data_IF_164261324425
#
_entry.id   IF_164261324425
#
_cell.length_a   1.000
_cell.length_b   1.000
_cell.length_c   1.000
_cell.angle_alpha   90.00
_cell.angle_beta   90.00
_cell.angle_gamma   90.00
#
_symmetry.space_group_name_H-M   'P 1'
#
loop_
_entity.id
_entity.type
_entity.pdbx_description
1 polymer ?
#
# COMPACT_ATOMS: atom_id res chain seq x y z
N UNK A 1 -20.60 22.55 21.60
CA UNK A 1 -19.01 22.08 21.37
C UNK A 1 -19.68 22.13 19.42
N UNK A 2 -18.57 22.72 18.94
CA UNK A 2 -18.34 22.49 17.37
C UNK A 2 -17.30 20.85 16.56
N UNK A 3 -18.22 20.72 16.62
CA UNK A 3 -17.62 19.16 16.33
C UNK A 3 -16.94 19.83 15.16
N UNK A 4 -15.65 19.37 15.33
CA UNK A 4 -14.74 19.45 14.34
C UNK A 4 -15.12 18.65 13.20
N UNK A 5 -15.38 18.98 12.35
CA UNK A 5 -15.82 18.17 11.24
C UNK A 5 -14.85 17.46 10.62
N UNK A 6 -14.20 16.41 10.80
CA UNK A 6 -12.69 15.81 10.46
C UNK A 6 -12.99 15.24 8.92
N UNK A 7 -12.58 15.63 8.24
CA UNK A 7 -12.20 15.53 6.28
C UNK A 7 -12.18 13.59 6.88
N UNK A 8 -12.73 12.87 6.03
CA UNK A 8 -12.85 11.11 6.16
C UNK A 8 -12.21 10.90 5.39
N UNK A 9 -10.73 10.00 5.45
CA UNK A 9 -9.58 9.63 4.24
C UNK A 9 -9.90 8.02 4.37
N UNK A 10 -10.11 7.47 3.02
CA UNK A 10 -9.92 6.06 3.38
C UNK A 10 -8.47 5.71 2.85
N UNK A 11 -7.90 4.97 3.47
CA UNK A 11 -6.32 4.61 3.41
C UNK A 11 -6.55 2.79 2.75
N UNK A 12 -5.92 3.00 1.87
CA UNK A 12 -5.58 1.55 1.24
C UNK A 12 -4.23 1.03 1.88
N UNK A 13 -4.25 0.16 2.79
CA UNK A 13 -3.45 -0.69 4.27
C UNK A 13 -3.13 -2.22 3.42
N UNK A 14 -2.42 -2.49 3.01
CA UNK A 14 -1.45 -3.57 2.32
C UNK A 14 -0.90 -3.97 3.41
N UNK A 15 -0.92 -3.50 4.82
CA UNK A 15 0.78 -3.83 5.93
C UNK A 15 2.05 -3.85 5.42
N UNK A 16 2.37 -3.02 4.24
CA UNK A 16 3.68 -2.97 4.02
C UNK A 16 4.11 -1.39 4.17
N UNK A 17 5.30 -0.95 4.59
CA UNK A 17 5.78 0.20 4.92
C UNK A 17 5.33 1.36 4.03
N UNK A 18 5.08 1.16 2.95
CA UNK A 18 4.68 2.54 2.33
C UNK A 18 3.42 3.06 2.51
N UNK A 19 2.29 1.92 2.44
CA UNK A 19 1.18 1.87 3.09
C UNK A 19 0.88 2.46 4.12
N UNK A 20 1.62 2.14 5.12
CA UNK A 20 1.89 2.22 6.48
C UNK A 20 1.68 3.69 6.85
N UNK A 21 3.17 4.20 6.20
CA UNK A 21 3.94 5.63 6.19
C UNK A 21 2.30 6.21 5.69
N UNK A 22 1.62 6.23 4.38
CA UNK A 22 0.62 6.90 3.66
C UNK A 22 -0.39 7.20 4.94
N UNK A 23 -0.85 6.27 5.40
CA UNK A 23 -1.98 6.07 6.62
C UNK A 23 -1.69 7.19 7.40
N UNK A 24 -0.14 6.70 7.93
CA UNK A 24 -0.06 8.12 9.31
C UNK A 24 0.24 9.28 8.42
N UNK A 25 0.48 10.00 7.43
CA UNK A 25 0.68 11.06 7.37
C UNK A 25 -0.69 11.69 7.10
N UNK A 26 -1.87 10.72 6.40
CA UNK A 26 -3.50 10.97 6.75
C UNK A 26 -3.86 11.58 8.35
N UNK A 27 -3.34 10.15 9.33
CA UNK A 27 -3.47 10.42 10.58
C UNK A 27 -2.95 12.20 10.99
N UNK A 28 -1.84 12.18 10.88
CA UNK A 28 -0.95 13.63 10.87
C UNK A 28 -1.80 14.61 10.79
N UNK A 29 -2.79 14.44 9.45
CA UNK A 29 -3.08 15.84 8.67
C UNK A 29 -4.77 15.95 9.21
N UNK A 30 -4.70 15.40 10.53
CA UNK A 30 -5.77 15.41 11.48
C UNK A 30 -7.25 15.18 10.93
N UNK A 31 -6.82 13.67 10.11
CA UNK A 31 -8.38 13.29 9.03
C UNK A 31 -8.77 12.26 10.02
N UNK A 32 -9.99 11.53 9.83
CA UNK A 32 -10.83 10.80 10.17
C UNK A 32 -10.02 9.45 9.56
N UNK A 33 -9.42 8.98 9.72
CA UNK A 33 -8.79 7.34 8.74
C UNK A 33 -9.76 6.31 9.37
N UNK A 34 -9.78 5.97 7.93
CA UNK A 34 -10.58 4.27 7.37
C UNK A 34 -9.89 3.30 7.03
N UNK A 35 -9.15 2.24 7.47
CA UNK A 35 -8.25 1.75 7.08
C UNK A 35 -9.10 0.50 5.87
N UNK A 36 -8.72 0.17 4.67
CA UNK A 36 -8.91 -0.85 3.86
C UNK A 36 -8.05 -1.35 3.35
N UNK A 37 -8.08 -3.04 3.46
CA UNK A 37 -7.03 -3.88 3.13
C UNK A 37 -7.86 -5.25 2.13
N UNK A 38 -6.93 -6.22 1.65
CA UNK A 38 -7.72 -6.65 0.95
C UNK A 38 -7.11 -8.07 0.52
N UNK A 39 -8.08 -9.28 1.12
CA UNK A 39 -7.61 -10.51 1.31
C UNK A 39 -7.75 -11.13 -0.61
N UNK A 40 -6.90 -10.77 -1.35
CA UNK A 40 -6.99 -10.86 -3.21
C UNK A 40 -6.32 -12.46 -3.27
N UNK A 41 -6.26 -13.36 -2.85
CA UNK A 41 -5.85 -15.06 -3.16
C UNK A 41 -4.44 -14.88 -3.46
N UNK A 42 -3.71 -13.81 -2.61
CA UNK A 42 -2.30 -13.99 -2.63
C UNK A 42 -1.80 -14.96 -1.79
N UNK A 43 -0.70 -15.30 -1.89
CA UNK A 43 0.13 -16.55 -1.51
C UNK A 43 0.65 -16.81 0.10
N UNK A 44 -0.26 -15.72 0.76
CA UNK A 44 0.24 -15.35 2.09
C UNK A 44 -0.68 -14.68 3.22
N UNK A 45 -0.99 -14.74 4.28
CA UNK A 45 -1.86 -13.62 4.78
C UNK A 45 -0.87 -12.93 5.84
N UNK A 46 0.28 -13.02 5.97
CA UNK A 46 1.28 -12.06 6.73
C UNK A 46 1.08 -10.24 6.71
N UNK A 47 0.66 -10.19 5.42
CA UNK A 47 0.19 -8.38 5.20
C UNK A 47 -1.00 -8.15 6.06
N UNK A 48 -1.86 -8.65 6.05
CA UNK A 48 -3.24 -9.02 6.62
C UNK A 48 -3.31 -8.49 8.37
N UNK A 49 -2.23 -9.68 8.49
CA UNK A 49 -1.52 -9.66 9.85
C UNK A 49 -1.11 -8.08 10.08
N UNK A 50 -0.12 -7.59 9.56
CA UNK A 50 0.53 -6.40 9.30
C UNK A 50 -0.41 -5.12 9.52
N UNK A 51 -1.35 -5.33 8.74
CA UNK A 51 -2.21 -4.21 8.68
C UNK A 51 -3.12 -4.09 9.38
N UNK A 52 -3.52 -5.41 10.03
CA UNK A 52 -4.19 -5.23 11.58
C UNK A 52 -4.00 -4.77 13.34
N UNK A 53 -2.81 -4.86 12.75
CA UNK A 53 -1.61 -4.10 13.56
C UNK A 53 -1.07 -2.61 13.70
N UNK A 54 -1.06 -2.64 12.20
CA UNK A 54 -0.51 -1.24 11.91
C UNK A 54 -2.24 -0.62 12.21
N UNK A 55 -3.32 -0.33 11.61
CA UNK A 55 -4.45 0.00 11.76
C UNK A 55 -4.79 -0.33 13.64
N UNK A 56 -4.69 -0.81 14.26
CA UNK A 56 -4.69 -0.94 15.88
C UNK A 56 -3.50 0.51 16.42
N UNK A 57 -2.55 0.35 15.91
CA UNK A 57 -1.16 1.43 16.54
C UNK A 57 -1.28 2.65 16.00
N UNK A 58 -2.32 2.71 15.28
CA UNK A 58 -2.26 4.19 14.54
C UNK A 58 -3.87 4.97 14.71
N UNK A 59 -4.73 3.70 15.35
CA UNK A 59 -6.13 4.14 16.33
C UNK A 59 -7.13 4.66 15.40
N UNK A 60 -7.08 3.89 13.86
CA UNK A 60 -7.70 3.88 12.71
C UNK A 60 -8.70 3.88 13.31
N UNK A 61 -10.32 4.81 12.82
CA UNK A 61 -11.14 4.90 13.50
C UNK A 61 -12.50 3.82 12.68
N UNK A 62 -12.11 3.06 11.47
CA UNK A 62 -12.83 1.69 11.28
C UNK A 62 -11.26 0.95 10.68
N UNK A 63 -11.49 -0.16 10.04
CA UNK A 63 -10.28 -0.78 9.22
C UNK A 63 -11.26 -2.04 8.67
N UNK A 64 -11.52 -2.19 7.26
CA UNK A 64 -12.03 -3.63 6.67
C UNK A 64 -11.08 -4.06 6.04
N UNK A 65 -11.42 -5.73 5.47
CA UNK A 65 -10.49 -6.49 4.89
C UNK A 65 -11.92 -6.88 4.03
N UNK A 66 -11.52 -6.60 3.01
CA UNK A 66 -12.25 -7.32 1.95
C UNK A 66 -11.77 -8.27 1.09
N UNK A 67 -12.19 -9.57 0.81
CA UNK A 67 -12.07 -10.98 -0.07
C UNK A 67 -12.60 -10.32 -1.75
N UNK A 68 -11.44 -10.15 -2.59
CA UNK A 68 -11.18 -9.90 -3.79
C UNK A 68 -10.67 -10.67 -4.82
N UNK A 69 -11.10 -11.82 -4.85
CA UNK A 69 -10.16 -13.20 -5.47
C UNK A 69 -9.28 -12.75 -6.40
N UNK A 70 -8.46 -12.53 -7.10
CA UNK A 70 -7.57 -11.76 -7.96
C UNK A 70 -6.77 -13.22 -8.66
N UNK A 71 -6.47 -14.07 -7.33
CA UNK A 71 -5.61 -15.27 -7.74
C UNK A 71 -6.47 -16.02 -8.22
N UNK A 72 -7.56 -16.51 -8.46
CA UNK A 72 -8.58 -17.65 -9.09
C UNK A 72 -8.16 -17.57 -10.79
N UNK A 73 -7.70 -16.21 -11.23
CA UNK A 73 -7.29 -16.63 -12.89
C UNK A 73 -5.46 -16.83 -12.73
N UNK A 74 -4.61 -16.62 -11.86
CA UNK A 74 -3.00 -16.91 -11.71
C UNK A 74 -2.49 -14.93 -12.52
N UNK A 75 -1.57 -15.63 -13.22
CA UNK A 75 -0.68 -14.51 -13.70
C UNK A 75 0.03 -13.47 -12.94
N UNK A 76 0.18 -14.25 -12.32
CA UNK A 76 1.50 -13.41 -10.67
C UNK A 76 2.00 -13.99 -10.07
N UNK A 77 3.31 -14.68 -9.58
CA UNK A 77 4.11 -15.18 -8.68
C UNK A 77 2.78 -14.54 -7.69
N UNK A 78 3.20 -13.75 -7.25
CA UNK A 78 1.90 -13.21 -5.91
C UNK A 78 0.83 -13.77 -5.65
N UNK A 79 0.37 -14.80 -6.52
CA UNK A 79 -1.39 -15.55 -6.30
C UNK A 79 -1.25 -16.92 -7.02
N UNK A 80 -0.31 -16.97 -7.51
CA UNK A 80 -0.46 -18.19 -8.06
C UNK A 80 1.32 -19.45 -7.82
N UNK A 81 0.92 -20.35 -7.10
CA UNK A 81 1.58 -21.20 -5.94
C UNK A 81 2.33 -21.97 -6.79
N UNK A 82 2.09 -22.07 -8.01
CA UNK A 82 3.35 -22.66 -8.81
C UNK A 82 4.26 -22.38 -9.55
N UNK A 83 4.43 -20.57 -9.08
CA UNK A 83 4.90 -19.80 -10.16
C UNK A 83 6.28 -19.69 -9.06
N UNK A 84 7.56 -19.37 -8.84
CA UNK A 84 8.45 -18.91 -8.70
C UNK A 84 8.48 -17.47 -8.34
N UNK A 85 8.54 -16.78 -7.01
CA UNK A 85 9.11 -15.94 -6.71
C UNK A 85 10.65 -15.40 -7.04
N UNK A 86 10.76 -14.13 -7.94
CA UNK A 86 11.84 -13.99 -8.15
C UNK A 86 12.77 -13.86 -7.00
N UNK A 87 14.21 -13.89 -6.72
CA UNK A 87 15.17 -13.94 -6.16
C UNK A 87 16.71 -12.71 -6.51
N UNK A 88 16.73 -13.09 -7.82
CA UNK A 88 18.02 -12.37 -8.74
C UNK A 88 17.79 -10.65 -9.03
N UNK A 89 16.74 -10.09 -8.53
CA UNK A 89 16.87 -8.55 -8.39
C UNK A 89 15.90 -8.09 -9.32
N UNK A 90 15.92 -6.61 -9.53
CA UNK A 90 14.90 -6.36 -10.29
C UNK A 90 15.85 -6.37 -11.78
N UNK A 91 15.20 -6.53 -13.00
CA UNK A 91 15.21 -6.45 -14.31
C UNK A 91 14.62 -4.83 -15.08
N UNK A 92 15.44 -3.86 -15.22
CA UNK A 92 15.13 -2.50 -15.86
C UNK A 92 14.31 -2.89 -17.54
N UNK A 93 13.07 -1.77 -17.40
CA UNK A 93 12.00 -2.31 -18.47
C UNK A 93 11.27 -3.63 -18.44
N UNK A 94 11.57 -4.42 -17.74
CA UNK A 94 11.24 -5.80 -17.39
C UNK A 94 9.57 -5.77 -16.59
N UNK A 95 8.59 -5.71 -16.42
CA UNK A 95 7.20 -5.92 -15.47
C UNK A 95 7.72 -7.37 -14.78
N UNK A 96 7.86 -7.40 -13.66
CA UNK A 96 8.32 -9.15 -13.17
C UNK A 96 6.94 -9.86 -12.66
N UNK A 97 7.55 -11.09 -12.90
CA UNK A 97 6.33 -11.98 -12.34
C UNK A 97 5.11 -11.76 -10.92
N UNK A 98 5.88 -10.72 -10.29
CA UNK A 98 5.20 -10.14 -8.96
C UNK A 98 4.12 -9.20 -9.07
N UNK A 99 4.14 -8.46 -10.40
CA UNK A 99 2.95 -7.80 -10.99
C UNK A 99 1.58 -8.58 -10.95
N UNK A 100 0.74 -8.27 -10.04
CA UNK A 100 -0.54 -8.74 -10.13
C UNK A 100 -1.22 -8.25 -10.78
N UNK A 101 -2.13 -8.63 -12.27
CA UNK A 101 -2.71 -7.93 -13.25
C UNK A 101 -4.01 -7.26 -12.59
N UNK A 102 -3.99 -6.08 -13.02
CA UNK A 102 -4.96 -4.95 -12.47
C UNK A 102 -5.05 -4.67 -11.25
N UNK A 103 -4.06 -5.09 -10.40
CA UNK A 103 -4.75 -4.75 -8.73
C UNK A 103 -4.87 -3.75 -7.93
N UNK A 104 -3.86 -2.96 -8.38
CA UNK A 104 -4.31 -1.35 -8.05
C UNK A 104 -5.46 -0.55 -8.57
N UNK A 105 -5.40 -1.29 -9.65
CA UNK A 105 -7.21 -0.64 -10.68
C UNK A 105 -8.39 -1.47 -9.85
N UNK A 106 -8.49 -2.71 -9.84
CA UNK A 106 -9.56 -3.22 -8.45
C UNK A 106 -9.27 -2.46 -7.62
N UNK A 107 -8.13 -2.18 -6.14
CA UNK A 107 -8.41 -1.57 -5.02
C UNK A 107 -8.50 -0.17 -5.04
N UNK A 108 -8.58 0.58 -5.96
CA UNK A 108 -8.46 1.73 -5.73
C UNK A 108 -10.28 1.98 -6.28
N UNK A 109 -11.08 1.48 -7.22
CA UNK A 109 -12.84 0.94 -7.41
C UNK A 109 -13.28 1.15 -6.04
N UNK A 110 -12.58 -0.59 -5.20
CA UNK A 110 -13.36 -0.99 -3.91
C UNK A 110 -13.01 0.33 -2.99
N UNK A 111 -12.35 1.27 -2.96
CA UNK A 111 -11.84 2.19 -2.07
C UNK A 111 -12.50 2.85 -2.16
N UNK A 112 -12.46 3.83 -3.50
CA UNK A 112 -14.05 4.88 -4.38
C UNK A 112 -14.94 4.72 -3.82
N UNK A 113 -15.39 3.34 -3.60
CA UNK A 113 -17.12 2.63 -3.60
C UNK A 113 -17.45 2.96 -2.03
N UNK A 114 -16.13 2.16 -0.93
CA UNK A 114 -16.03 2.81 0.43
C UNK A 114 -15.75 4.18 0.50
N UNK A 115 -15.13 5.00 -0.13
CA UNK A 115 -14.81 6.69 0.48
C UNK A 115 -16.58 7.31 -0.27
N UNK A 116 -17.45 6.78 -0.85
CA UNK A 116 -18.16 7.30 -1.16
C UNK A 116 -19.06 6.79 -0.22
N UNK A 117 -19.83 5.58 0.31
CA UNK A 117 -20.16 5.63 1.32
C UNK A 117 -20.13 6.00 2.56
N UNK A 118 -18.84 6.85 3.01
CA UNK A 118 -18.80 6.97 4.18
C UNK A 118 -18.17 8.64 3.79
N UNK A 119 -18.70 9.67 3.14
CA UNK A 119 -18.78 10.88 2.66
C UNK A 119 -16.91 11.32 3.16
N UNK A 120 -16.43 9.99 2.50
CA UNK A 120 -14.71 10.43 2.57
C UNK A 120 -14.19 11.49 1.04
N UNK A 121 -13.26 12.33 1.81
CA UNK A 121 -13.16 13.34 0.28
C UNK A 121 -12.01 12.81 -0.51
N UNK A 122 -11.34 11.96 0.47
CA UNK A 122 -9.70 11.07 -0.17
C UNK A 122 -9.50 9.75 0.26
N UNK A 123 -8.97 9.35 -0.93
CA UNK A 123 -8.62 8.19 -0.93
C UNK A 123 -7.17 8.37 -1.00
N UNK A 124 -6.20 7.70 -0.12
CA UNK A 124 -4.68 7.74 0.53
C UNK A 124 -4.07 6.34 -0.08
N UNK A 125 -3.04 6.32 -0.93
CA UNK A 125 -2.24 5.75 -1.54
C UNK A 125 -1.24 5.06 -1.07
N UNK A 126 -0.70 4.35 -0.92
CA UNK A 126 1.05 3.99 -0.52
C UNK A 126 1.88 3.37 -1.87
N UNK A 127 1.56 4.56 -3.01
CA UNK A 127 2.19 4.04 -4.01
C UNK A 127 3.34 4.78 -4.36
N UNK A 128 4.20 4.81 -4.80
CA UNK A 128 5.52 5.14 -5.09
C UNK A 128 6.13 4.39 -6.32
N UNK A 129 6.40 5.84 -7.50
CA UNK A 129 7.04 5.69 -8.72
C UNK A 129 8.65 5.37 -8.91
N UNK A 130 9.00 5.25 -7.58
CA UNK A 130 11.28 5.71 -8.15
C UNK A 130 11.79 4.67 -8.04
N UNK A 131 11.11 3.51 -6.82
CA UNK A 131 11.93 2.34 -6.36
C UNK A 131 11.81 1.26 -7.41
N UNK A 132 11.48 1.40 -8.80
CA UNK A 132 10.57 0.59 -9.86
C UNK A 132 11.36 -0.88 -10.12
N UNK A 133 10.68 -1.77 -9.95
CA UNK A 133 10.21 -3.10 -10.95
C UNK A 133 9.04 -2.79 -11.92
N UNK A 134 8.97 -1.73 -12.35
CA UNK A 134 8.45 -0.88 -13.52
C UNK A 134 7.13 -1.16 -14.01
N UNK A 135 5.92 -1.58 -12.69
CA UNK A 135 5.07 -1.71 -12.59
C UNK A 135 4.10 -0.88 -13.27
N UNK A 136 3.02 -0.91 -14.41
CA UNK A 136 2.11 0.00 -15.30
C UNK A 136 1.33 0.71 -14.14
N UNK A 137 0.49 0.19 -13.00
CA UNK A 137 -0.44 0.91 -11.99
C UNK A 137 -0.32 1.52 -11.10
N UNK A 138 1.19 2.05 -10.36
CA UNK A 138 1.76 3.00 -10.04
C UNK A 138 2.49 3.99 -10.33
N UNK A 139 2.27 4.58 -11.51
CA UNK A 139 2.67 5.97 -12.39
C UNK A 139 1.98 7.08 -12.06
N UNK A 140 2.69 8.29 -12.86
CA UNK A 140 1.69 9.19 -12.18
C UNK A 140 0.61 9.57 -13.84
N UNK A 141 0.91 8.84 -14.44
CA UNK A 141 0.04 9.16 -15.47
C UNK A 141 -1.34 8.21 -15.49
N UNK A 142 -1.13 6.78 -14.76
CA UNK A 142 -2.02 6.07 -14.33
C UNK A 142 -2.82 7.09 -13.44
N UNK A 143 -2.50 7.19 -12.32
CA UNK A 143 -3.39 7.87 -10.92
C UNK A 143 -4.23 9.29 -11.64
N UNK A 144 -3.48 9.81 -12.80
CA UNK A 144 -4.29 10.91 -13.68
C UNK A 144 -5.29 10.51 -14.18
N UNK A 145 -5.33 9.59 -15.21
CA UNK A 145 -6.21 8.89 -16.00
C UNK A 145 -7.50 8.35 -14.49
N UNK A 146 -6.93 7.71 -13.61
CA UNK A 146 -8.02 7.15 -12.75
C UNK A 146 -8.78 8.26 -12.05
N UNK A 147 -7.92 9.40 -11.69
CA UNK A 147 -8.55 10.52 -10.90
C UNK A 147 -9.81 11.20 -11.58
N UNK A 148 -9.33 11.16 -13.17
CA UNK A 148 -10.51 11.66 -14.46
C UNK A 148 -11.92 10.59 -14.35
N UNK A 149 -11.43 9.57 -14.31
CA UNK A 149 -12.50 8.06 -14.24
C UNK A 149 -13.32 8.19 -12.33
N UNK A 150 -12.73 8.90 -11.57
CA UNK A 150 -13.08 9.09 -10.44
C UNK A 150 -14.04 9.81 -10.14
N UNK A 151 -13.74 11.00 -10.76
CA UNK A 151 -14.41 12.68 -10.93
C UNK A 151 -16.08 11.89 -11.58
N UNK A 152 -15.52 11.07 -12.44
CA UNK A 152 -16.92 10.95 -13.78
C UNK A 152 -17.82 9.92 -13.20
N UNK A 153 -17.16 9.00 -12.30
CA UNK A 153 -18.07 7.51 -11.75
C UNK A 153 -18.75 7.53 -10.40
N UNK A 154 -18.47 8.86 -9.65
CA UNK A 154 -19.04 8.74 -8.32
C UNK A 154 -20.10 10.23 -7.95
N UNK A 155 -20.66 10.30 -7.51
CA UNK A 155 -21.95 11.31 -7.08
C UNK A 155 -21.35 12.67 -6.81
N UNK A 156 -19.88 12.75 -5.86
CA UNK A 156 -19.17 13.55 -5.53
C UNK A 156 -19.03 14.28 -6.31
N UNK A 157 -17.88 13.46 -7.20
CA UNK A 157 -17.31 14.07 -8.66
C UNK A 157 -18.27 14.82 -9.45
N UNK A 158 -19.83 13.99 -9.79
CA UNK A 158 -20.24 15.16 -10.56
C UNK A 158 -20.92 16.19 -9.70
N UNK A 159 -21.20 16.71 -8.55
CA UNK A 159 -21.24 17.74 -8.07
C UNK A 159 -20.23 18.50 -7.67
N UNK A 160 -19.34 17.99 -8.24
CA UNK A 160 -18.26 19.05 -7.99
C UNK A 160 -17.02 19.01 -7.01
N UNK A 161 -16.96 18.14 -6.02
CA UNK A 161 -16.64 17.86 -4.70
C UNK A 161 -16.23 16.33 -4.53
N UNK A 162 -15.47 15.65 -5.46
CA UNK A 162 -15.26 14.52 -6.03
C UNK A 162 -14.06 13.99 -5.03
N UNK A 163 -13.74 12.74 -4.79
CA UNK A 163 -12.83 11.87 -3.84
C UNK A 163 -11.28 12.37 -4.76
N UNK A 164 -10.25 12.84 -3.88
CA UNK A 164 -9.42 12.67 -4.32
C UNK A 164 -8.37 11.82 -4.10
N UNK A 165 -7.73 11.57 -5.00
CA UNK A 165 -6.72 10.23 -5.12
C UNK A 165 -5.29 10.54 -4.12
N UNK A 166 -4.96 10.36 -3.31
CA UNK A 166 -3.70 10.98 -2.79
C UNK A 166 -2.46 9.82 -2.59
N UNK A 167 -1.69 10.24 -3.50
CA UNK A 167 -0.47 9.13 -3.29
C UNK A 167 0.75 9.90 -2.68
N UNK A 168 1.12 10.64 -1.48
CA UNK A 168 2.10 11.40 -1.48
C UNK A 168 3.40 10.98 -1.15
N UNK A 169 3.51 9.33 -1.45
CA UNK A 169 4.77 8.74 -1.73
C UNK A 169 5.17 8.56 -3.08
N UNK A 170 4.69 9.23 -4.21
CA UNK A 170 4.53 8.71 -5.46
C UNK A 170 6.04 9.14 -6.14
N UNK A 171 7.35 10.16 -5.63
CA UNK A 171 7.80 10.91 -6.07
C UNK A 171 9.18 10.84 -5.18
N UNK A 172 8.68 9.47 -3.84
CA UNK A 172 9.43 9.72 -2.98
C UNK A 172 10.83 8.40 -3.08
N UNK A 173 12.04 8.34 -2.64
CA UNK A 173 12.59 6.97 -3.07
C UNK A 173 12.18 6.13 -1.59
N UNK A 174 12.85 4.83 -1.48
CA UNK A 174 12.52 3.68 -0.01
C UNK A 174 13.21 4.91 1.21
N UNK A 175 14.12 5.00 0.84
CA UNK A 175 15.31 5.96 2.18
C UNK A 175 14.32 7.20 2.78
N UNK A 176 13.64 7.68 1.75
CA UNK A 176 12.74 9.07 2.61
C UNK A 176 11.60 8.37 2.65
N UNK A 177 10.85 7.15 2.48
CA UNK A 177 9.88 6.79 3.32
C UNK A 177 10.34 5.82 4.47
N UNK A 178 11.24 5.68 4.51
CA UNK A 178 11.43 5.28 5.99
C UNK A 178 12.12 5.63 6.92
N UNK A 179 12.60 7.06 6.45
CA UNK A 179 12.89 8.19 7.37
C UNK A 179 11.63 9.19 7.60
N UNK A 180 10.19 9.06 6.98
CA UNK A 180 9.10 9.61 7.36
C UNK A 180 7.96 8.68 7.88
N UNK A 181 8.58 7.31 8.15
CA UNK A 181 7.68 6.30 8.98
C UNK A 181 8.27 6.33 10.23
N UNK A 182 9.67 6.57 10.56
CA UNK A 182 10.49 6.87 11.58
C UNK A 182 10.36 8.28 12.34
N UNK A 183 9.68 8.85 12.02
CA UNK A 183 9.17 10.34 12.14
C UNK A 183 7.71 10.64 12.45
N UNK A 184 7.15 9.86 12.05
CA UNK A 184 5.63 9.54 11.93
C UNK A 184 5.55 8.78 13.24
N UNK A 185 6.26 8.09 13.85
CA UNK A 185 6.10 6.54 14.86
C UNK A 185 5.73 5.47 13.91
N UNK A 186 5.47 5.01 13.01
CA UNK A 186 5.15 3.96 12.23
C UNK A 186 6.29 3.21 12.96
N UNK A 187 5.36 1.36 13.22
CA UNK A 187 6.33 0.42 13.56
C UNK A 187 6.64 -0.47 12.99
N UNK A 188 7.45 0.17 12.16
CA UNK A 188 8.35 -0.34 11.07
C UNK A 188 8.46 -2.31 11.23
N UNK A 189 8.93 -2.34 12.72
CA UNK A 189 9.11 -3.61 12.40
C UNK A 189 7.81 -4.94 12.36
N UNK A 190 6.42 -4.14 12.59
CA UNK A 190 5.48 -4.34 12.68
C UNK A 190 5.07 -4.96 11.13
N UNK A 191 5.57 -3.80 10.11
CA UNK A 191 4.74 -3.96 8.59
C UNK A 191 5.46 -5.39 8.00
N UNK A 192 4.85 -5.75 7.28
CA UNK A 192 5.50 -6.98 6.50
C UNK A 192 5.31 -6.71 4.43
N UNK A 193 6.82 -6.53 4.20
CA UNK A 193 6.89 -6.52 2.84
C UNK A 193 7.60 -7.78 2.03
N UNK A 194 7.67 -8.71 2.41
CA UNK A 194 8.22 -9.70 1.79
C UNK A 194 7.34 -10.18 1.40
N UNK A 195 7.32 -11.27 -0.38
CA UNK A 195 6.63 -12.00 -0.66
C UNK A 195 6.74 -12.99 -0.92
N UNK A 196 7.75 -13.67 0.34
CA UNK A 196 7.65 -15.40 0.52
C UNK A 196 6.14 -16.06 1.53
N UNK A 197 6.14 -14.84 1.92
CA UNK A 197 5.53 -14.81 3.18
C UNK A 197 5.73 -15.92 4.68
N UNK A 198 6.69 -16.98 4.47
CA UNK A 198 7.51 -17.66 5.82
C UNK A 198 7.63 -16.83 7.27
N UNK A 199 7.71 -17.52 8.20
CA UNK A 199 8.00 -17.05 9.62
C UNK A 199 9.14 -15.57 9.74
N UNK A 200 9.88 -15.69 8.75
CA UNK A 200 10.59 -14.32 8.61
C UNK A 200 10.50 -13.33 7.25
N UNK A 201 10.72 -12.85 6.90
CA UNK A 201 11.55 -11.78 5.79
C UNK A 201 12.36 -12.71 5.17
N UNK A 202 12.33 -13.08 3.48
CA UNK A 202 13.08 -13.97 2.88
C UNK A 202 15.33 -13.15 3.09
N UNK A 203 14.60 -11.96 2.68
CA UNK A 203 16.62 -10.99 2.72
C UNK A 203 16.37 -10.76 1.25
N UNK A 204 15.74 -12.27 0.58
CA UNK A 204 16.01 -12.18 -1.42
C UNK A 204 15.47 -11.74 -1.64
N UNK A 205 13.79 -11.60 -1.73
CA UNK A 205 13.51 -11.05 -2.22
C UNK A 205 13.42 -9.63 -3.07
N UNK A 206 13.24 -9.15 -3.68
CA UNK A 206 12.89 -7.62 -4.59
C UNK A 206 12.69 -6.63 -3.30
N UNK A 207 11.16 -7.11 -2.99
CA UNK A 207 10.60 -6.18 -1.76
C UNK A 207 11.40 -5.88 -0.67
N UNK A 208 12.40 -7.33 0.13
CA UNK A 208 13.06 -7.41 0.76
C UNK A 208 14.80 -6.67 0.63
N UNK A 209 15.15 -7.03 -0.64
CA UNK A 209 16.50 -6.26 -0.88
C UNK A 209 15.92 -4.37 -0.99
N UNK A 210 15.16 -4.01 -1.25
CA UNK A 210 14.47 -2.35 -1.62
C UNK A 210 14.57 -2.28 -0.24
N UNK A 211 13.58 -2.77 0.37
CA UNK A 211 13.20 -2.56 2.31
C UNK A 211 14.54 -2.27 3.12
N UNK A 212 15.19 -3.50 2.79
CA UNK A 212 16.49 -3.08 3.54
C UNK A 212 17.66 -2.67 3.52
N UNK A 213 18.09 -2.58 1.91
CA UNK A 213 19.03 -0.80 1.82
C UNK A 213 18.23 0.22 2.41
N UNK A 214 17.20 0.37 2.44
CA UNK A 214 17.02 1.48 2.48
C UNK A 214 16.55 2.01 4.15
N UNK A 215 16.32 0.93 4.75
CA UNK A 215 16.87 0.46 6.14
C UNK A 215 18.23 0.97 6.46
N UNK A 216 18.89 0.33 5.74
CA UNK A 216 20.34 0.47 6.21
C UNK A 216 20.81 1.93 5.73
N UNK A 217 20.34 2.58 4.77
CA UNK A 217 20.64 3.72 4.27
C UNK A 217 20.08 4.94 5.15
N UNK A 218 19.05 4.73 6.33
CA UNK A 218 18.48 5.39 7.21
C UNK A 218 19.42 5.15 8.78
N UNK A 219 20.38 4.43 8.66
CA UNK A 219 20.44 3.91 10.09
C UNK A 219 19.97 3.22 10.75
N UNK A 220 19.37 2.01 10.21
CA UNK A 220 18.26 1.33 11.24
C UNK A 220 18.50 0.11 10.44
N UNK A 221 19.81 -0.59 10.33
CA UNK A 221 19.72 -2.36 9.96
C UNK A 221 19.29 -2.92 11.30
N UNK A 222 19.28 -2.68 12.40
CA UNK A 222 18.50 -3.58 13.33
C UNK A 222 17.16 -3.85 13.39
N UNK A 223 16.22 -3.05 12.01
CA UNK A 223 14.93 -3.70 11.43
C UNK A 223 15.27 -4.32 10.19
N UNK A 224 16.18 -4.51 9.49
CA UNK A 224 16.23 -5.27 8.53
C UNK A 224 16.20 -6.98 8.62
N UNK A 225 15.97 -7.20 7.44
CA UNK A 225 15.76 -8.98 7.26
C UNK A 225 16.74 -9.49 8.33
N UNK A 226 16.33 -10.79 9.15
CA UNK A 226 17.63 -11.18 9.54
C UNK A 226 17.62 -11.91 8.53
N UNK A 227 19.34 -11.98 8.20
CA UNK A 227 19.88 -13.31 7.22
C UNK A 227 19.29 -15.07 7.88
N UNK A 228 18.38 -15.41 7.32
CA UNK A 228 18.20 -16.77 7.68
C UNK A 228 19.29 -17.66 6.93
N UNK A 229 20.03 -18.30 8.44
CA UNK A 229 20.96 -19.23 8.08
C UNK A 229 20.95 -20.39 7.06
#
# INVERSE_FOLDING_TARGET
MSSMIHSTTIALLSGGLDSATAAALAVEAGQKVIGLSFDYGQRHRKELQAADALAAHMGLSEHHVISVNLGSWGGSSLTDLTQTVPSEGVVDGVIPNTYVPGRNTVFIAIGLSLAEARNANQLVLGINAMDYSGYPDCRPDYLRAYQSLADLANKAGREGHGIKLWAPLIDWNKKQIVQEALRLGVPIDKTWSCYSGGDHACGICDSCRIRDAALSEAGRSDLCSKSTP
#
